data_IF_939940650249
#
_entry.id   IF_939940650249
#
_cell.length_a   1.000
_cell.length_b   1.000
_cell.length_c   1.000
_cell.angle_alpha   90.00
_cell.angle_beta   90.00
_cell.angle_gamma   90.00
#
_symmetry.space_group_name_H-M   'P 1'
#
loop_
_entity.id
_entity.type
_entity.pdbx_description
1 polymer ?
#
# COMPACT_ATOMS: atom_id res chain seq x y z
N UNK A 1 -8.38 8.48 2.94
CA UNK A 1 -7.13 7.78 2.39
C UNK A 1 -7.61 8.21 0.70
N UNK A 2 -6.72 7.80 0.18
CA UNK A 2 -6.23 8.14 -1.39
C UNK A 2 -7.11 7.16 -1.88
N UNK A 3 -7.82 6.99 -2.95
CA UNK A 3 -8.90 6.42 -4.01
C UNK A 3 -7.93 6.04 -5.40
N UNK A 4 -8.75 4.94 -5.44
CA UNK A 4 -7.82 4.96 -6.98
C UNK A 4 -8.69 5.37 -7.87
N UNK A 5 -8.64 5.46 -9.25
CA UNK A 5 -9.03 6.39 -10.25
C UNK A 5 -10.92 6.00 -10.21
N UNK A 6 -11.40 6.23 -11.07
CA UNK A 6 -13.33 6.40 -11.29
C UNK A 6 -13.64 5.44 -12.73
N UNK A 7 -14.63 4.68 -13.01
CA UNK A 7 -15.16 4.29 -13.80
C UNK A 7 -16.34 4.48 -13.71
N UNK A 8 -16.86 5.26 -14.85
CA UNK A 8 -18.67 5.39 -15.21
C UNK A 8 -18.64 4.36 -16.41
N UNK A 9 -19.87 4.11 -16.18
CA UNK A 9 -20.34 3.40 -17.26
C UNK A 9 -21.99 4.03 -17.68
N UNK A 10 -22.31 3.89 -19.02
CA UNK A 10 -23.68 4.13 -19.59
C UNK A 10 -24.80 3.39 -18.76
N UNK A 11 -24.68 2.09 -17.97
CA UNK A 11 -25.83 1.81 -17.24
C UNK A 11 -25.59 3.17 -15.95
N UNK A 12 -25.34 4.12 -15.40
CA UNK A 12 -25.44 5.00 -14.86
C UNK A 12 -24.78 4.49 -13.36
N UNK A 13 -23.48 3.76 -13.43
CA UNK A 13 -22.68 3.33 -12.42
C UNK A 13 -21.48 4.08 -12.46
N UNK A 14 -21.05 4.42 -11.33
CA UNK A 14 -19.65 4.71 -10.90
C UNK A 14 -18.80 3.62 -9.88
N UNK A 15 -17.89 3.26 -10.50
CA UNK A 15 -17.19 2.23 -9.75
C UNK A 15 -15.71 2.73 -9.85
N UNK A 16 -15.51 2.43 -8.16
CA UNK A 16 -14.52 2.97 -7.37
C UNK A 16 -13.77 2.29 -6.21
N UNK A 17 -12.22 1.89 -6.53
CA UNK A 17 -11.08 0.97 -5.69
C UNK A 17 -11.12 2.54 -4.46
N UNK A 18 -11.08 1.55 -3.12
CA UNK A 18 -10.75 3.06 -1.78
C UNK A 18 -9.19 2.55 -1.35
N UNK A 19 -8.49 3.10 -0.84
CA UNK A 19 -7.27 2.51 -0.11
C UNK A 19 -7.60 1.56 0.93
N UNK A 20 -8.69 1.83 1.69
CA UNK A 20 -8.89 0.66 2.55
C UNK A 20 -9.60 -0.95 2.03
N UNK A 21 -9.30 -0.93 1.04
CA UNK A 21 -9.88 -2.26 0.74
C UNK A 21 -11.26 -3.00 -0.06
N UNK A 22 -11.71 -1.80 -0.44
CA UNK A 22 -13.06 -1.67 -0.89
C UNK A 22 -13.09 -1.28 -2.46
N UNK A 23 -14.02 -2.21 -2.72
CA UNK A 23 -14.38 -2.05 -4.20
C UNK A 23 -15.93 -1.52 -4.56
N UNK A 24 -16.49 -0.52 -4.84
CA UNK A 24 -17.80 0.19 -5.05
C UNK A 24 -18.19 0.52 -5.92
N UNK A 25 -19.51 0.33 -6.10
CA UNK A 25 -20.25 0.61 -7.15
C UNK A 25 -21.32 2.07 -6.57
N UNK A 26 -21.65 3.02 -7.08
CA UNK A 26 -22.20 3.83 -6.86
C UNK A 26 -23.46 4.38 -7.97
N UNK A 27 -24.54 5.06 -7.57
CA UNK A 27 -25.26 5.37 -8.57
C UNK A 27 -24.77 6.81 -9.08
N UNK A 28 -24.19 7.16 -10.61
CA UNK A 28 -23.58 8.27 -11.07
C UNK A 28 -24.56 9.48 -10.84
N UNK A 29 -25.94 9.35 -10.67
CA UNK A 29 -26.76 10.21 -10.65
C UNK A 29 -27.07 11.28 -9.11
N UNK A 30 -26.97 10.16 -8.27
CA UNK A 30 -27.39 10.44 -6.37
C UNK A 30 -26.57 10.27 -5.63
N UNK A 31 -25.17 9.25 -6.01
CA UNK A 31 -23.84 9.51 -5.07
C UNK A 31 -24.18 8.04 -4.27
N UNK A 32 -25.29 7.31 -4.51
CA UNK A 32 -26.08 6.29 -3.49
C UNK A 32 -25.24 5.10 -3.98
N UNK A 33 -24.84 4.70 -2.59
CA UNK A 33 -24.01 3.25 -2.65
C UNK A 33 -25.06 1.93 -2.98
N UNK A 34 -24.67 1.61 -4.17
CA UNK A 34 -25.45 0.57 -4.43
C UNK A 34 -24.67 -1.05 -4.49
N UNK A 35 -23.40 -0.83 -4.15
CA UNK A 35 -23.18 -2.42 -4.33
C UNK A 35 -21.23 -2.19 -3.58
N UNK A 36 -21.00 -3.10 -3.02
CA UNK A 36 -19.77 -2.92 -2.45
C UNK A 36 -18.95 -4.70 -2.18
N UNK A 37 -18.35 -5.00 -2.55
CA UNK A 37 -16.77 -6.18 -2.34
C UNK A 37 -16.19 -5.34 -1.38
N UNK A 38 -15.73 -6.33 -0.27
CA UNK A 38 -14.17 -5.69 -0.05
C UNK A 38 -13.37 -7.10 -0.56
N UNK A 39 -12.17 -5.69 -0.89
CA UNK A 39 -10.58 -6.62 -2.03
C UNK A 39 -9.72 -7.26 -0.30
N UNK A 40 -9.89 -7.00 0.28
CA UNK A 40 -9.16 -7.43 1.21
C UNK A 40 -7.63 -6.67 1.56
N UNK A 41 -7.32 -5.67 0.29
CA UNK A 41 -6.63 -4.91 0.49
C UNK A 41 -5.90 -3.87 -0.22
N UNK A 42 -5.90 -2.62 0.14
CA UNK A 42 -5.78 -1.49 -0.92
C UNK A 42 -6.01 -1.29 -2.40
N UNK A 43 -6.64 -0.64 -2.73
CA UNK A 43 -7.01 -0.70 -3.86
C UNK A 43 -6.75 1.36 -4.63
N UNK A 44 -5.88 1.59 -5.45
CA UNK A 44 -5.27 2.35 -5.87
C UNK A 44 -5.49 2.29 -7.44
N UNK A 45 -5.36 1.22 -7.97
CA UNK A 45 -5.55 1.35 -9.68
C UNK A 45 -7.16 2.04 -9.79
N UNK A 46 -7.22 2.55 -10.86
CA UNK A 46 -8.42 2.64 -11.86
C UNK A 46 -9.08 1.61 -12.23
N UNK A 47 -10.01 1.14 -12.47
CA UNK A 47 -11.05 0.25 -12.53
C UNK A 47 -11.10 0.37 -14.38
N UNK A 48 -11.31 -0.69 -14.96
CA UNK A 48 -11.45 -0.97 -16.53
C UNK A 48 -12.58 -1.84 -16.41
N UNK A 49 -13.73 -1.49 -17.76
CA UNK A 49 -14.85 -2.31 -18.39
C UNK A 49 -14.78 -2.71 -19.54
N UNK A 50 -15.01 -3.65 -20.16
CA UNK A 50 -15.34 -4.49 -21.28
C UNK A 50 -16.11 -5.83 -21.09
N UNK A 51 -15.88 -5.95 -22.95
CA UNK A 51 -17.18 -7.02 -23.01
C UNK A 51 -16.67 -8.59 -23.87
N UNK A 52 -16.60 -9.28 -22.99
CA UNK A 52 -16.47 -9.96 -24.13
C UNK A 52 -18.00 -11.52 -24.21
N UNK A 53 -17.81 -12.02 -25.07
CA UNK A 53 -19.03 -12.95 -25.25
C UNK A 53 -20.65 -12.15 -25.06
N UNK A 54 -20.45 -11.09 -25.30
CA UNK A 54 -21.67 -10.38 -24.83
C UNK A 54 -21.90 -10.05 -23.20
N UNK A 55 -20.72 -10.83 -22.36
CA UNK A 55 -20.94 -10.23 -21.05
C UNK A 55 -20.17 -8.94 -20.43
N UNK A 56 -20.69 -8.32 -19.60
CA UNK A 56 -19.64 -7.19 -19.44
C UNK A 56 -18.92 -7.17 -18.05
N UNK A 57 -18.19 -7.15 -17.65
CA UNK A 57 -16.79 -7.07 -17.11
C UNK A 57 -16.11 -5.66 -16.48
N UNK A 58 -16.35 -6.10 -15.25
CA UNK A 58 -15.38 -4.88 -14.68
C UNK A 58 -13.99 -5.44 -13.70
N UNK A 59 -12.95 -5.04 -14.40
CA UNK A 59 -11.35 -5.01 -13.61
C UNK A 59 -10.87 -4.29 -13.05
N UNK A 60 -9.99 -4.60 -11.71
CA UNK A 60 -9.54 -3.91 -11.00
C UNK A 60 -8.24 -4.28 -10.59
N UNK A 61 -7.36 -3.88 -10.93
CA UNK A 61 -5.76 -4.13 -9.65
C UNK A 61 -6.04 -4.06 -8.24
N UNK A 62 -5.91 -5.17 -7.82
CA UNK A 62 -5.69 -4.59 -6.29
C UNK A 62 -4.39 -5.08 -5.01
N UNK A 63 -3.99 -4.36 -5.10
CA UNK A 63 -3.04 -4.62 -3.71
C UNK A 63 -2.48 -3.50 -2.76
N UNK A 64 -1.39 -3.50 -2.00
CA UNK A 64 -1.00 -2.62 -1.23
C UNK A 64 -1.05 -0.97 -1.72
N UNK A 65 -1.08 -0.79 -3.02
CA UNK A 65 -1.25 0.79 -3.81
C UNK A 65 0.01 1.47 -3.42
N UNK A 66 1.28 0.98 -3.71
CA UNK A 66 2.51 1.40 -3.79
C UNK A 66 3.18 2.61 -2.39
N UNK A 67 3.81 3.52 -2.82
CA UNK A 67 4.28 4.48 -1.51
C UNK A 67 2.67 5.30 -0.59
N UNK A 68 1.92 5.04 -1.70
CA UNK A 68 0.81 5.77 -0.70
C UNK A 68 -0.17 4.31 0.38
N UNK A 69 0.14 3.59 -0.39
CA UNK A 69 -0.78 2.36 0.74
C UNK A 69 0.19 2.06 1.85
N UNK A 70 1.19 2.34 1.70
CA UNK A 70 2.67 2.05 2.74
C UNK A 70 3.00 3.32 3.35
N UNK A 71 2.74 4.57 2.74
CA UNK A 71 2.57 5.42 3.83
C UNK A 71 1.39 5.60 4.70
N UNK A 72 -0.20 5.87 4.28
CA UNK A 72 -1.40 5.99 4.41
C UNK A 72 -1.72 4.86 5.65
N UNK A 73 -1.06 3.56 5.38
CA UNK A 73 -2.09 2.07 6.21
C UNK A 73 -3.30 2.49 6.30
N UNK A 74 -3.92 2.57 4.99
CA UNK A 74 -5.52 2.42 5.35
C UNK A 74 -6.09 1.01 5.72
N UNK A 75 -5.26 -0.07 5.34
CA UNK A 75 -5.48 -0.98 5.79
C UNK A 75 -4.60 -1.91 6.39
N UNK A 76 -4.52 -2.78 7.21
CA UNK A 76 -3.66 -3.84 7.85
C UNK A 76 -3.19 -5.13 7.48
N UNK A 77 -3.40 -5.20 6.05
CA UNK A 77 -3.59 -6.28 5.09
C UNK A 77 -2.70 -6.08 3.97
N UNK A 78 -1.68 -7.02 4.08
CA UNK A 78 -0.58 -6.90 2.59
C UNK A 78 -1.28 -8.85 1.74
N UNK A 79 -0.93 -8.56 0.89
CA UNK A 79 -1.18 -9.48 -0.05
C UNK A 79 -0.36 -9.66 -1.37
N UNK A 80 0.13 -10.58 -2.19
CA UNK A 80 0.50 -10.39 -3.96
C UNK A 80 -0.44 -8.97 -4.21
N UNK A 81 0.01 -8.57 -5.43
CA UNK A 81 -1.08 -7.91 -5.94
C UNK A 81 -2.04 -8.73 -7.00
N UNK A 82 -2.80 -8.44 -7.33
CA UNK A 82 -4.10 -8.94 -7.37
C UNK A 82 -4.78 -8.31 -8.83
N UNK A 83 -5.38 -9.22 -9.37
CA UNK A 83 -6.52 -8.48 -10.66
C UNK A 83 -8.19 -9.07 -10.25
N UNK A 84 -9.05 -7.92 -9.65
CA UNK A 84 -10.30 -8.99 -9.59
C UNK A 84 -11.03 -8.53 -10.83
N UNK A 85 -11.65 -9.37 -11.31
CA UNK A 85 -12.86 -9.35 -11.96
C UNK A 85 -13.97 -9.30 -11.94
N UNK A 86 -14.57 -8.99 -12.06
CA UNK A 86 -16.76 -8.95 -11.83
C UNK A 86 -17.47 -8.81 -12.68
N UNK A 87 -18.25 -10.16 -13.03
CA UNK A 87 -19.36 -9.74 -13.95
C UNK A 87 -20.47 -10.05 -12.62
N UNK A 88 -22.03 -9.68 -13.55
CA UNK A 88 -23.36 -10.31 -12.58
C UNK A 88 -23.20 -11.65 -12.66
N UNK A 89 -23.94 -12.11 -11.42
CA UNK A 89 -23.38 -13.20 -10.80
C UNK A 89 -22.12 -14.08 -11.02
N UNK A 90 -21.31 -13.33 -11.13
CA UNK A 90 -19.77 -14.20 -10.70
C UNK A 90 -19.96 -15.20 -9.12
N UNK A 91 -19.26 -16.13 -9.11
CA UNK A 91 -19.05 -16.72 -8.07
C UNK A 91 -17.40 -16.98 -7.16
N UNK A 92 -16.83 -16.20 -7.71
CA UNK A 92 -15.78 -16.54 -7.63
C UNK A 92 -15.20 -15.49 -5.56
N UNK A 93 -14.11 -16.36 -4.67
CA UNK A 93 -14.50 -16.23 -3.66
C UNK A 93 -13.15 -15.11 -3.56
N UNK A 94 -12.62 -14.09 -3.21
CA UNK A 94 -11.66 -12.96 -3.06
C UNK A 94 -10.82 -14.13 -2.31
N UNK A 95 -8.93 -13.94 -2.45
CA UNK A 95 -8.37 -14.50 -1.76
C UNK A 95 -8.49 -13.84 -0.29
N UNK A 96 -7.83 -14.93 0.50
CA UNK A 96 -7.24 -14.40 1.83
C UNK A 96 -5.80 -13.67 1.83
N UNK A 97 -6.27 -12.83 2.58
CA UNK A 97 -4.92 -11.45 2.83
C UNK A 97 -4.68 -11.60 4.35
N UNK A 98 -3.02 -11.95 4.61
CA UNK A 98 -2.83 -11.95 5.29
C UNK A 98 -2.62 -10.62 6.34
N UNK A 99 -2.80 -10.55 7.82
CA UNK A 99 -2.66 -9.44 8.17
C UNK A 99 -1.23 -8.99 8.28
N UNK A 100 -0.69 -8.16 8.10
CA UNK A 100 0.82 -7.22 8.39
C UNK A 100 1.12 -7.46 9.66
N UNK A 101 2.09 -8.51 10.08
CA UNK A 101 2.82 -8.86 11.27
C UNK A 101 3.84 -7.61 11.43
N UNK A 102 4.02 -6.70 12.24
CA UNK A 102 5.24 -5.59 11.72
C UNK A 102 5.96 -5.90 13.46
N UNK A 103 7.27 -5.77 13.20
CA UNK A 103 8.12 -6.35 14.41
C UNK A 103 7.86 -4.68 15.19
N UNK A 104 8.39 -5.43 16.21
CA UNK A 104 8.32 -3.72 17.52
C UNK A 104 9.97 -2.85 16.99
N UNK A 105 9.16 -1.79 17.44
CA UNK A 105 10.47 -0.44 17.31
C UNK A 105 11.70 -1.15 17.44
N UNK A 106 12.80 -0.76 16.64
CA UNK A 106 14.58 -1.69 17.06
C UNK A 106 14.77 -1.35 18.71
N UNK A 107 15.30 -2.38 19.26
CA UNK A 107 15.62 -2.17 20.74
C UNK A 107 17.14 -2.35 20.51
N UNK A 108 17.85 -2.30 22.16
CA UNK A 108 19.18 -2.19 22.15
C UNK A 108 20.24 -1.45 21.24
N UNK A 109 20.06 -0.71 20.49
CA UNK A 109 20.79 -0.08 19.54
C UNK A 109 22.11 0.94 20.74
N UNK A 110 22.76 0.54 20.76
CA UNK A 110 24.14 1.49 21.00
C UNK A 110 23.86 3.27 20.52
N UNK A 111 23.96 4.11 20.78
CA UNK A 111 24.03 5.56 20.66
C UNK A 111 24.73 6.66 21.21
N UNK A 112 25.83 7.16 20.82
CA UNK A 112 25.87 8.96 21.22
C UNK A 112 24.76 9.86 21.25
N UNK A 113 24.13 10.52 22.88
CA UNK A 113 23.28 11.18 22.39
C UNK A 113 23.20 12.17 21.89
N UNK A 114 24.67 12.93 21.78
CA UNK A 114 25.05 13.88 20.96
C UNK A 114 24.74 13.97 19.33
N UNK A 115 24.83 12.84 19.34
CA UNK A 115 24.38 12.18 17.44
C UNK A 115 23.05 12.15 17.24
N UNK A 116 22.41 12.12 18.16
CA UNK A 116 20.74 12.16 17.95
C UNK A 116 19.80 13.53 16.99
N UNK A 117 20.73 14.57 17.67
CA UNK A 117 19.53 15.59 16.79
C UNK A 117 20.24 15.81 15.35
N UNK A 118 22.15 15.90 15.23
CA UNK A 118 22.49 15.73 13.66
C UNK A 118 21.90 14.41 12.73
N UNK A 119 21.52 13.36 13.82
CA UNK A 119 21.31 12.07 12.98
C UNK A 119 19.96 12.01 12.43
N UNK A 120 18.76 12.56 13.31
CA UNK A 120 17.69 12.37 13.02
C UNK A 120 17.33 13.96 11.79
N UNK A 121 18.04 15.23 12.07
CA UNK A 121 18.45 15.99 10.05
C UNK A 121 18.53 15.30 8.95
N UNK A 122 20.10 14.56 9.40
CA UNK A 122 20.02 13.41 8.27
C UNK A 122 19.08 12.42 7.64
N UNK A 123 18.29 12.17 8.56
CA UNK A 123 17.31 10.91 8.42
C UNK A 123 16.33 11.40 7.85
N UNK A 124 15.96 12.56 8.50
CA UNK A 124 14.81 13.30 7.74
C UNK A 124 15.06 13.81 6.08
N UNK A 125 15.73 14.35 6.29
CA UNK A 125 16.46 15.01 5.03
C UNK A 125 16.80 13.69 3.70
N UNK A 126 16.86 12.85 3.99
CA UNK A 126 17.13 11.31 3.30
C UNK A 126 17.29 10.53 3.18
N UNK A 127 16.38 10.02 4.04
CA UNK A 127 16.01 8.45 4.27
C UNK A 127 14.11 8.74 4.52
N UNK A 128 13.72 9.48 5.59
CA UNK A 128 12.73 9.35 5.62
C UNK A 128 11.35 9.31 4.38
N UNK A 129 11.78 9.57 3.67
CA UNK A 129 10.44 10.00 2.01
C UNK A 129 10.46 8.45 1.67
N UNK A 130 11.63 7.60 1.42
CA UNK A 130 11.29 6.49 1.62
C UNK A 130 10.90 5.63 2.36
N UNK A 131 11.68 5.66 3.59
CA UNK A 131 11.71 4.82 4.86
C UNK A 131 10.69 4.45 6.06
N UNK A 132 9.70 6.24 5.99
CA UNK A 132 9.01 6.47 6.81
C UNK A 132 9.43 6.97 8.01
N UNK A 133 8.60 7.49 9.04
CA UNK A 133 9.22 7.96 10.38
C UNK A 133 9.34 7.03 11.31
N UNK A 134 9.70 6.58 12.21
CA UNK A 134 10.05 5.54 13.29
C UNK A 134 9.32 6.41 14.34
N UNK A 135 8.15 5.09 14.46
CA UNK A 135 7.43 5.54 16.11
C UNK A 135 5.70 5.84 15.13
N UNK A 136 6.15 6.74 14.04
CA UNK A 136 5.14 7.37 13.56
C UNK A 136 4.08 5.91 12.50
N UNK A 137 5.44 5.59 11.25
CA UNK A 137 4.65 4.25 10.51
C UNK A 137 5.59 3.46 10.78
N UNK A 138 5.08 2.25 10.09
CA UNK A 138 6.07 1.06 10.36
C UNK A 138 6.71 0.51 9.21
N UNK A 139 6.70 1.69 7.82
CA UNK A 139 6.93 1.10 6.88
C UNK A 139 5.83 0.09 5.69
N UNK A 140 6.07 -0.27 4.98
CA UNK A 140 5.26 -1.27 3.62
C UNK A 140 6.69 -1.92 3.09
N UNK A 141 6.34 -2.22 2.10
CA UNK A 141 7.58 -2.85 0.59
C UNK A 141 8.98 -2.01 1.02
N UNK A 142 9.24 -0.46 1.25
CA UNK A 142 10.46 -0.18 1.51
C UNK A 142 10.25 -0.13 3.25
N UNK A 143 10.82 -0.74 4.14
CA UNK A 143 10.93 -1.03 5.44
C UNK A 143 11.45 0.20 5.85
N UNK A 144 10.43 0.51 6.93
CA UNK A 144 11.04 1.77 8.14
C UNK A 144 12.36 0.85 8.68
N UNK A 145 13.45 1.92 8.76
CA UNK A 145 14.17 1.57 9.50
C UNK A 145 14.50 1.56 10.67
N UNK A 146 13.42 1.99 11.67
CA UNK A 146 13.22 1.63 13.26
C UNK A 146 12.70 0.20 13.42
N UNK A 147 12.49 -0.15 12.49
CA UNK A 147 11.60 -1.51 12.67
C UNK A 147 12.69 -2.98 11.87
N UNK A 148 13.65 -2.34 11.95
CA UNK A 148 15.18 -3.26 11.24
C UNK A 148 15.58 -4.14 12.26
N UNK A 149 16.22 -4.93 11.99
CA UNK A 149 17.17 -6.01 12.86
C UNK A 149 18.37 -4.90 13.94
N UNK A 150 18.52 -4.85 15.17
CA UNK A 150 19.81 -4.77 15.51
C UNK A 150 20.82 -4.76 14.47
N UNK A 151 20.98 -6.07 14.01
CA UNK A 151 22.47 -6.07 13.48
C UNK A 151 22.15 -6.02 12.01
N UNK A 152 21.01 -5.08 11.50
CA UNK A 152 20.55 -3.79 10.09
C UNK A 152 20.98 -2.67 10.72
N UNK A 153 20.89 -2.35 11.50
CA UNK A 153 21.37 -1.39 12.18
C UNK A 153 22.59 -1.09 12.54
N UNK A 154 23.48 -2.10 12.78
CA UNK A 154 24.92 -1.82 13.44
C UNK A 154 25.62 -1.76 11.58
N UNK A 155 24.79 -2.40 11.03
CA UNK A 155 25.81 -2.30 9.62
C UNK A 155 25.35 -1.83 8.37
N UNK A 156 24.59 -0.58 9.14
CA UNK A 156 23.45 0.70 8.53
C UNK A 156 24.58 1.34 7.23
N UNK A 157 25.97 1.52 8.14
CA UNK A 157 26.99 2.59 7.31
C UNK A 157 27.73 1.53 6.23
N UNK A 158 27.92 0.39 6.12
CA UNK A 158 28.19 -0.64 5.38
C UNK A 158 26.94 -0.53 3.67
N UNK A 159 25.42 -0.83 4.15
CA UNK A 159 24.58 -0.75 3.85
C UNK A 159 24.52 0.56 3.08
N UNK A 160 24.44 1.16 3.61
CA UNK A 160 24.23 2.98 2.75
C UNK A 160 25.43 3.50 1.76
N UNK A 161 26.78 2.70 1.94
CA UNK A 161 28.01 3.64 1.51
C UNK A 161 28.82 2.42 0.75
N UNK A 162 28.76 0.88 0.40
CA UNK A 162 29.06 0.32 -0.09
C UNK A 162 27.76 -1.03 -0.56
N UNK A 163 26.74 -1.02 -0.09
CA UNK A 163 25.58 -2.19 -0.54
C UNK A 163 25.42 -2.31 -1.63
N UNK A 164 24.52 -3.26 -2.12
CA UNK A 164 23.81 -3.38 -3.23
C UNK A 164 22.86 -2.38 -4.09
N UNK A 165 22.88 -1.74 -3.26
CA UNK A 165 21.51 -0.57 -3.73
C UNK A 165 22.30 0.52 -3.80
N UNK A 166 23.26 0.75 -3.42
CA UNK A 166 24.02 2.09 -4.04
C UNK A 166 24.02 2.68 -5.12
N UNK A 167 24.04 1.88 -6.36
CA UNK A 167 24.03 1.77 -7.60
C UNK A 167 22.20 2.01 -8.22
N UNK A 168 21.38 1.95 -7.33
CA UNK A 168 19.74 2.35 -7.37
C UNK A 168 19.63 3.69 -6.76
N UNK A 169 20.32 4.43 -6.21
CA UNK A 169 20.24 5.79 -5.41
C UNK A 169 19.67 5.35 -3.98
N UNK A 170 20.31 4.23 -3.43
CA UNK A 170 20.15 4.65 -2.24
C UNK A 170 21.44 5.15 -1.48
#
# INVERSE_FOLDING_TARGET
PWNGGTLTTAGNLVFQGTADGRFVAYNARTGDKLWEQSTGTGVVAGPATYMVDGVQYVSVAVGWGGVFGETQRATDKEGPGTVFTFAIGGKAKPPEFTKLQLAGLVEGVKYDPKDVGPGTLLYVTNCAFCHGVPGVDKGGNIKNLGYSSPETIGNLKDIVFKGPFMEKGM
#
